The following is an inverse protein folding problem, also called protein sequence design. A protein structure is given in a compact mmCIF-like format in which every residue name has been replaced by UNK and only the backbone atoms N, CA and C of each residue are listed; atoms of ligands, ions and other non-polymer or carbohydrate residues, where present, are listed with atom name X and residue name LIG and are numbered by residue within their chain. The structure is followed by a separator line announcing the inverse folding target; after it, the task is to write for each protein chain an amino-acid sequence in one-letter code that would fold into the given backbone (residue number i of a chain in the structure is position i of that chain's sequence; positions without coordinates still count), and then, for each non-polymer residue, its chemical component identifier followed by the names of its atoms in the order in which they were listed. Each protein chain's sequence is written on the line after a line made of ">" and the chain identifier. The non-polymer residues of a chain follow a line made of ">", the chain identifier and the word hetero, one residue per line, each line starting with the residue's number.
data_IF_090228349658
#
_entry.id   IF_090228349658
#
_cell.length_a   1.000
_cell.length_b   1.000
_cell.length_c   1.000
_cell.angle_alpha   90.00
_cell.angle_beta   90.00
_cell.angle_gamma   90.00
#
_symmetry.space_group_name_H-M   'P 1'
#
loop_
_entity.id
_entity.type
_entity.pdbx_description
1 polymer ?
#
# COMPACT_ATOMS: atom_id res chain seq x y z
N UNK A 1 5.53 12.28 13.34
CA UNK A 1 5.83 12.27 12.13
C UNK A 1 4.26 11.56 11.13
N UNK A 2 3.42 12.35 10.40
CA UNK A 2 2.65 11.64 10.07
C UNK A 2 2.82 10.38 8.89
N UNK A 3 1.46 9.99 8.77
CA UNK A 3 1.74 8.14 7.80
C UNK A 3 2.37 8.60 6.53
N UNK A 4 2.41 9.66 6.10
CA UNK A 4 3.36 9.61 4.67
C UNK A 4 4.55 10.29 4.39
N UNK A 5 4.65 10.96 5.41
CA UNK A 5 6.24 11.48 6.11
C UNK A 5 7.16 10.11 6.15
N UNK A 6 6.05 9.70 7.32
CA UNK A 6 7.00 8.05 7.26
C UNK A 6 7.14 7.08 5.91
N UNK A 7 5.73 6.83 5.11
CA UNK A 7 5.82 6.29 4.09
C UNK A 7 6.96 6.55 3.10
N UNK A 8 6.94 7.86 2.89
CA UNK A 8 8.09 8.56 2.06
C UNK A 8 9.31 8.23 2.63
N UNK A 9 9.92 8.47 4.06
CA UNK A 9 10.84 7.46 4.51
C UNK A 9 11.10 6.59 4.46
N UNK A 10 10.38 5.26 4.31
CA UNK A 10 10.31 3.96 4.33
C UNK A 10 10.71 3.33 2.63
N UNK A 11 10.30 4.06 2.10
CA UNK A 11 10.62 4.32 0.12
C UNK A 11 12.05 5.10 -0.20
N UNK A 12 13.09 5.19 0.73
CA UNK A 12 14.02 5.37 0.62
C UNK A 12 15.29 4.68 1.12
N UNK A 13 14.48 3.36 2.04
CA UNK A 13 15.69 2.68 2.12
C UNK A 13 16.46 3.15 3.29
N UNK A 14 15.80 3.98 5.03
CA UNK A 14 16.28 4.56 5.59
C UNK A 14 17.21 3.07 6.14
N UNK A 15 18.85 3.82 6.46
CA UNK A 15 19.93 3.06 7.06
C UNK A 15 20.40 1.83 5.93
N UNK A 16 19.83 1.84 4.99
CA UNK A 16 20.03 0.47 3.78
C UNK A 16 19.16 -0.41 4.24
N UNK A 17 18.04 -0.37 4.38
CA UNK A 17 16.60 -1.41 4.73
C UNK A 17 15.94 -1.33 3.99
N UNK A 18 15.45 -2.22 3.24
CA UNK A 18 14.55 -2.29 2.11
C UNK A 18 13.33 -2.53 2.55
N UNK A 19 12.22 -1.68 2.01
CA UNK A 19 10.72 -1.97 2.14
C UNK A 19 10.31 -1.59 1.20
N UNK A 20 9.49 -3.27 0.72
CA UNK A 20 8.68 -3.04 -0.87
C UNK A 20 7.20 -2.53 -0.47
N UNK A 21 6.76 -2.49 -1.66
CA UNK A 21 5.02 -1.17 -2.01
C UNK A 21 4.43 -1.76 -0.69
N UNK A 22 4.16 -2.99 -0.22
CA UNK A 22 3.12 -3.56 0.93
C UNK A 22 3.77 -3.33 2.40
N UNK A 23 5.14 -3.45 2.51
CA UNK A 23 5.48 -3.12 4.29
C UNK A 23 5.29 -1.76 3.97
N UNK A 24 6.13 -0.79 3.25
CA UNK A 24 6.20 0.91 2.89
C UNK A 24 5.21 1.29 3.15
N UNK A 25 3.57 0.69 3.53
CA UNK A 25 2.16 1.22 3.66
C UNK A 25 1.66 0.63 4.66
N UNK A 26 2.06 -0.64 4.93
CA UNK A 26 1.52 -1.44 6.28
C UNK A 26 2.46 -0.87 7.81
N UNK A 27 3.40 -0.81 7.25
CA UNK A 27 4.36 -0.13 8.54
C UNK A 27 3.97 1.09 9.12
N UNK A 28 3.71 2.27 8.57
CA UNK A 28 2.94 3.35 9.26
C UNK A 28 1.68 3.38 9.49
N UNK A 29 1.28 2.29 9.56
CA UNK A 29 -0.57 2.28 9.94
C UNK A 29 -0.15 1.12 10.83
N UNK A 30 0.43 0.39 11.58
CA UNK A 30 0.75 -0.20 12.82
C UNK A 30 -0.01 0.40 13.76
N UNK A 31 0.59 1.45 14.37
CA UNK A 31 0.01 1.53 15.68
C UNK A 31 -1.81 2.02 15.42
N UNK A 32 -2.01 2.21 14.52
CA UNK A 32 -3.41 2.71 14.27
C UNK A 32 -4.81 1.24 14.55
N UNK A 33 -3.82 0.05 14.24
CA UNK A 33 -4.53 -0.78 13.53
C UNK A 33 -4.17 -2.11 15.06
N UNK A 34 -3.17 -1.75 15.81
CA UNK A 34 -2.83 -2.66 17.30
C UNK A 34 -1.54 -3.39 16.82
N UNK A 35 -0.62 -2.95 16.30
CA UNK A 35 0.84 -3.60 15.94
C UNK A 35 1.57 -3.33 16.49
N UNK A 36 2.78 -4.22 16.19
CA UNK A 36 4.48 -3.60 16.36
C UNK A 36 4.79 -3.44 15.02
N UNK A 37 5.08 -2.38 15.00
CA UNK A 37 6.07 -2.05 13.24
C UNK A 37 6.74 -3.06 13.03
N UNK A 38 7.71 -3.80 14.08
CA UNK A 38 8.10 -4.84 13.20
C UNK A 38 7.53 -6.39 12.87
N UNK A 39 6.51 -6.37 13.16
CA UNK A 39 5.16 -7.35 12.76
C UNK A 39 4.62 -7.40 11.75
N UNK A 40 4.49 -5.66 11.49
CA UNK A 40 4.03 -4.80 10.39
C UNK A 40 4.44 -5.13 9.06
N UNK A 41 5.98 -5.18 9.46
CA UNK A 41 7.13 -5.17 8.22
C UNK A 41 7.91 -6.56 7.88
N UNK A 42 6.90 -7.34 9.05
CA UNK A 42 7.19 -8.93 8.84
C UNK A 42 6.16 -9.82 7.79
N UNK A 43 4.82 -9.20 8.48
CA UNK A 43 3.83 -9.83 7.77
C UNK A 43 3.37 -9.16 5.93
N UNK A 44 3.87 -8.19 5.94
CA UNK A 44 4.27 -7.52 4.28
C UNK A 44 5.60 -7.69 3.52
N UNK A 45 5.98 -8.79 4.04
CA UNK A 45 7.38 -9.37 3.37
C UNK A 45 7.38 -9.51 2.24
N UNK A 46 6.14 -10.72 1.73
CA UNK A 46 6.07 -11.54 0.58
C UNK A 46 5.02 -11.08 -0.29
N UNK A 47 4.30 -9.59 -0.29
CA UNK A 47 3.56 -9.34 -0.60
C UNK A 47 3.72 -8.18 -1.71
N UNK A 48 5.59 -7.72 -1.94
CA UNK A 48 5.80 -7.15 -2.93
C UNK A 48 5.98 -7.92 -4.25
N UNK A 49 5.98 -6.99 -5.73
CA UNK A 49 6.13 -7.40 -6.46
C UNK A 49 4.62 -8.36 -6.92
N UNK A 50 3.52 -8.53 -6.23
CA UNK A 50 2.39 -8.89 -6.77
C UNK A 50 2.08 -10.59 -6.02
N UNK A 51 2.98 -10.39 -4.90
CA UNK A 51 3.02 -11.71 -4.12
C UNK A 51 3.83 -12.48 -4.72
N UNK A 52 5.42 -12.15 -5.34
CA UNK A 52 6.16 -12.76 -5.74
C UNK A 52 6.28 -13.05 -7.14
N UNK A 53 4.93 -13.06 -7.98
CA UNK A 53 4.72 -13.57 -9.21
C UNK A 53 4.01 -12.88 -9.87
N UNK A 54 3.71 -11.26 -10.13
CA UNK A 54 3.28 -10.60 -10.41
C UNK A 54 1.64 -10.00 -9.86
N UNK A 55 0.68 -11.14 -9.40
CA UNK A 55 -0.62 -10.70 -8.98
C UNK A 55 -0.66 -9.86 -8.04
N UNK A 56 -1.48 -9.45 -7.19
CA UNK A 56 -2.71 -8.79 -6.50
C UNK A 56 -1.15 -7.51 -6.38
N UNK A 57 -1.73 -6.55 -6.09
CA UNK A 57 -0.69 -5.45 -6.12
C UNK A 57 -0.69 -5.19 -4.61
N UNK A 58 0.54 -4.86 -3.91
CA UNK A 58 0.63 -5.10 -2.90
C UNK A 58 0.43 -3.98 -1.92
N UNK A 59 0.36 -2.80 -3.12
CA UNK A 59 0.11 -1.74 -1.94
C UNK A 59 -1.65 -2.09 -1.73
N UNK A 60 -2.52 -2.06 -2.24
CA UNK A 60 -4.08 -2.65 -2.55
C UNK A 60 -3.87 -4.08 -1.84
N UNK A 61 -3.13 -4.98 -1.69
CA UNK A 61 -3.39 -5.80 -0.34
C UNK A 61 -2.93 -5.30 1.24
N UNK A 62 -2.16 -4.94 1.12
CA UNK A 62 -2.35 -3.72 2.88
C UNK A 62 -2.74 -3.09 3.20
N UNK A 63 -3.70 -2.22 1.54
CA UNK A 63 -4.45 -1.18 2.31
C UNK A 63 -5.79 -1.94 3.12
N UNK A 64 -6.12 -3.21 2.37
CA UNK A 64 -7.42 -4.09 2.87
C UNK A 64 -7.01 -4.85 3.89
N UNK A 65 -5.73 -5.17 4.47
CA UNK A 65 -5.58 -5.61 5.56
C UNK A 65 -5.29 -4.46 6.67
N UNK A 66 -5.17 -3.54 6.61
CA UNK A 66 -5.46 -2.33 7.64
C UNK A 66 -6.86 -2.20 7.59
N UNK A 67 -7.83 -2.05 6.39
CA UNK A 67 -8.69 -1.31 6.48
C UNK A 67 -9.38 -2.72 7.44
N UNK A 68 -9.25 -4.57 7.21
CA UNK A 68 -10.10 -5.08 7.83
C UNK A 68 -9.53 -5.13 9.27
N UNK A 69 -8.26 -4.57 9.80
CA UNK A 69 -7.71 -4.98 10.97
C UNK A 69 -8.20 -3.71 12.01
N UNK A 70 -8.30 -2.47 11.30
CA UNK A 70 -9.69 -1.38 11.72
C UNK A 70 -10.57 -1.38 11.74
N UNK A 71 -11.67 -2.47 11.47
CA UNK A 71 -12.68 -2.97 11.93
C UNK A 71 -14.06 -2.17 10.50
N UNK A 72 -13.36 -1.92 9.33
CA UNK A 72 -13.88 -1.07 8.45
C UNK A 72 -15.10 -2.30 7.94
N UNK A 73 -16.05 -1.67 7.02
CA UNK A 73 -16.65 -2.72 6.76
C UNK A 73 -16.92 -3.10 5.62
N UNK A 74 -17.19 -3.74 4.68
CA UNK A 74 -16.83 -4.61 3.59
C UNK A 74 -17.43 -3.59 2.48
N UNK A 75 -18.28 -2.39 2.66
CA UNK A 75 -18.93 -2.00 1.78
C UNK A 75 -17.50 -0.59 1.68
N UNK A 76 -16.73 0.01 2.60
CA UNK A 76 -15.49 0.68 2.79
C UNK A 76 -14.72 0.12 1.48
N UNK A 77 -14.02 -1.33 2.29
CA UNK A 77 -13.11 -2.13 1.40
C UNK A 77 -13.44 -2.15 0.35
N UNK A 78 -14.61 -2.61 -0.69
CA UNK A 78 -15.36 -3.06 -1.46
C UNK A 78 -15.30 -1.27 -2.57
N UNK A 79 -15.35 -0.03 -1.70
CA UNK A 79 -15.42 1.01 -2.35
C UNK A 79 -13.80 1.46 -2.88
N UNK A 80 -12.95 1.42 -1.82
CA UNK A 80 -11.48 1.50 -2.05
C UNK A 80 -10.56 0.87 -3.22
N UNK A 81 -11.47 -0.52 -3.68
CA UNK A 81 -11.06 -1.31 -4.54
C UNK A 81 -11.67 -0.77 -5.88
N UNK A 82 -12.86 -0.32 -5.85
CA UNK A 82 -13.26 0.36 -7.23
C UNK A 82 -12.67 1.43 -7.62
N UNK A 83 -12.60 2.51 -6.45
CA UNK A 83 -11.72 3.50 -6.90
C UNK A 83 -10.51 3.40 -7.07
N UNK A 84 -9.35 2.06 -6.67
CA UNK A 84 -8.05 1.69 -7.45
C UNK A 84 -8.34 1.39 -8.92
N UNK A 85 -8.87 0.32 -9.05
CA UNK A 85 -9.65 -0.20 -10.73
C UNK A 85 -10.11 1.04 -11.33
N UNK A 86 -10.94 1.62 -11.22
CA UNK A 86 -11.13 2.90 -12.22
C UNK A 86 -10.22 3.59 -12.40
N UNK A 87 -9.26 3.78 -11.38
CA UNK A 87 -8.40 5.12 -11.52
C UNK A 87 -6.54 3.92 -12.33
N UNK A 88 -6.31 2.54 -12.16
CA UNK A 88 -5.49 2.42 -12.85
C UNK A 88 -5.71 1.10 -13.57
N UNK A 89 -7.51 0.65 -13.91
CA UNK A 89 -7.96 -0.33 -15.21
C UNK A 89 -7.41 -1.86 -14.66
N UNK A 90 -6.74 -1.76 -13.25
CA UNK A 90 -6.62 -3.70 -12.91
C UNK A 90 -5.95 -3.30 -11.16
N UNK A 91 -5.80 -4.63 -11.08
CA UNK A 91 -5.50 -4.84 -9.63
C UNK A 91 -4.09 -5.54 -9.33
N UNK A 92 -4.03 -6.22 -10.83
CA UNK A 92 -2.79 -7.33 -11.52
C UNK A 92 -1.26 -6.74 -10.86
N UNK A 93 -0.59 -6.92 -10.24
CA UNK A 93 1.22 -6.22 -10.24
C UNK A 93 1.96 -5.96 -11.35
N UNK A 94 1.58 -6.97 -12.24
CA UNK A 94 1.97 -7.35 -13.38
C UNK A 94 1.67 -6.13 -14.29
N UNK A 95 0.26 -6.48 -14.83
CA UNK A 95 -0.80 -5.76 -15.63
C UNK A 95 -0.53 -4.06 -15.11
N UNK A 96 -0.38 -3.45 -13.88
CA UNK A 96 -0.05 -2.15 -13.34
C UNK A 96 1.49 -1.75 -14.12
N UNK A 97 2.79 -2.59 -13.99
CA UNK A 97 4.26 -2.07 -14.22
C UNK A 97 4.10 -2.08 -15.79
N UNK A 98 3.09 -3.05 -16.07
CA UNK A 98 3.10 -3.11 -17.78
C UNK A 98 2.54 -1.56 -18.37
N UNK A 99 1.33 -1.41 -18.01
CA UNK A 99 0.80 0.04 -18.05
C UNK A 99 1.36 1.09 -17.77
N UNK A 100 2.67 1.05 -17.12
CA UNK A 100 3.26 2.28 -16.66
C UNK A 100 4.49 2.11 -17.45
N UNK A 101 4.82 0.82 -17.95
CA UNK A 101 6.24 0.93 -18.60
C UNK A 101 5.62 1.56 -20.36
N UNK A 102 4.75 1.33 -20.55
CA UNK A 102 4.12 1.65 -21.72
C UNK A 102 3.89 3.19 -21.97
N UNK A 103 3.52 4.19 -20.42
CA UNK A 103 4.04 5.19 -20.36
C UNK A 103 5.31 5.77 -20.10
N UNK A 104 6.27 5.06 -19.84
CA UNK A 104 7.94 6.03 -20.11
C UNK A 104 8.31 5.77 -18.35
N UNK A 105 7.17 5.08 -17.80
CA UNK A 105 7.15 5.41 -16.02
C UNK A 105 7.91 4.26 -15.39
N UNK A 106 9.06 4.53 -14.81
CA UNK A 106 10.06 3.41 -14.06
C UNK A 106 8.97 3.36 -13.06
N UNK A 107 9.13 1.70 -12.54
CA UNK A 107 8.51 0.36 -11.86
C UNK A 107 8.68 1.18 -10.35
N UNK A 108 9.79 2.41 -9.77
CA UNK A 108 9.93 2.90 -8.83
C UNK A 108 8.87 3.76 -8.34
N UNK A 109 8.94 4.66 -9.51
CA UNK A 109 8.07 5.92 -9.74
C UNK A 109 6.33 5.18 -9.63
N UNK A 110 6.15 4.54 -10.66
CA UNK A 110 4.79 3.65 -10.08
C UNK A 110 4.76 3.43 -8.83
N UNK A 111 5.32 2.55 -8.29
CA UNK A 111 5.02 2.06 -7.06
C UNK A 111 4.85 3.05 -5.33
N UNK A 112 5.76 3.49 -5.90
CA UNK A 112 5.64 5.01 -4.98
C UNK A 112 4.67 5.84 -4.96
N UNK A 113 4.13 6.29 -6.44
CA UNK A 113 2.93 7.05 -6.87
C UNK A 113 1.85 6.05 -6.01
N UNK A 114 1.63 4.79 -6.29
CA UNK A 114 0.53 3.82 -5.85
C UNK A 114 0.45 4.24 -4.20
N UNK A 115 1.96 3.97 -3.56
CA UNK A 115 1.34 3.75 -2.23
C UNK A 115 1.51 5.18 -1.69
N UNK A 116 1.78 6.35 -2.32
CA UNK A 116 1.47 7.89 -1.46
C UNK A 116 0.20 8.21 -1.59
N UNK A 117 -0.47 7.92 -2.95
CA UNK A 117 -1.83 7.70 -3.12
C UNK A 117 -2.84 7.08 -1.84
N UNK A 118 -2.48 5.61 -2.12
CA UNK A 118 -2.73 4.75 -0.99
C UNK A 118 -3.13 5.58 0.75
N UNK A 119 -2.41 5.80 1.32
CA UNK A 119 -1.76 6.02 2.68
C UNK A 119 -2.19 7.57 2.08
N UNK A 120 -2.57 8.43 1.87
CA UNK A 120 -4.04 9.44 1.86
C UNK A 120 -4.90 9.06 1.87
N UNK A 121 -5.22 8.07 1.16
CA UNK A 121 -6.77 7.15 1.51
C UNK A 121 -6.72 6.46 2.49
N UNK A 122 -5.76 6.04 3.07
CA UNK A 122 -6.02 5.77 4.92
C UNK A 122 -6.00 6.50 5.29
N UNK A 123 -5.58 7.44 5.35
CA UNK A 123 -5.88 8.33 6.45
C UNK A 123 -6.68 9.07 6.64
N UNK A 124 -7.17 9.27 5.84
CA UNK A 124 -8.69 9.71 5.75
C UNK A 124 -9.82 8.98 6.07
N UNK A 125 -9.35 7.60 5.87
CA UNK A 125 -10.80 6.98 6.05
C UNK A 125 -10.63 6.39 7.68
N UNK A 126 -9.61 6.41 8.12
CA UNK A 126 -8.97 6.04 9.56
C UNK A 126 -9.40 7.05 10.44
N UNK A 127 -9.46 8.73 10.58
CA UNK A 127 -9.43 8.99 10.88
C UNK A 127 -10.90 9.64 11.29
N UNK A 128 -11.88 9.67 10.45
CA UNK A 128 -13.15 9.32 10.42
C UNK A 128 -13.79 8.76 11.82
N UNK A 129 -13.27 8.04 12.25
CA UNK A 129 -13.51 6.82 13.43
C UNK A 129 -13.86 7.44 14.96
N UNK A 130 -14.94 8.18 15.10
CA UNK A 130 -15.16 8.61 16.62
C UNK A 130 -16.24 8.55 16.27
#
# INVERSE_FOLDING_TARGET
>A
MNHLEETKLLRQEPGGRHYNCAQSLLVPFAAEIGMEKEDAYALGTFFGAGMMHGSACGTLTAALMILGKAGKDKETAKKLVDDFLAAHGTTDCRCLLTAAEEKGIARKENCDGLVFDMCQKLAALLTKTK
#
